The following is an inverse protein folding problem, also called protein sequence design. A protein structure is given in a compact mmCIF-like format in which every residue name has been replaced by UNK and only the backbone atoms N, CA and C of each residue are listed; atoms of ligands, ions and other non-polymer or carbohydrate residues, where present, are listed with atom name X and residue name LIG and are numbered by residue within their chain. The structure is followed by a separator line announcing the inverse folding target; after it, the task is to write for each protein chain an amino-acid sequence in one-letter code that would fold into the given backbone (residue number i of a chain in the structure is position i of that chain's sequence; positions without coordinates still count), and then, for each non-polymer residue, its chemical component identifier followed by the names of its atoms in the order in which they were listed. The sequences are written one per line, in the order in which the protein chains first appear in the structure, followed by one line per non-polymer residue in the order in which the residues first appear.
data_IF_242275746162
#
_entry.id   IF_242275746162
#
_cell.length_a   1.000
_cell.length_b   1.000
_cell.length_c   1.000
_cell.angle_alpha   90.00
_cell.angle_beta   90.00
_cell.angle_gamma   90.00
#
_symmetry.space_group_name_H-M   'P 1'
#
loop_
_entity.id
_entity.type
_entity.pdbx_description
1 polymer ?
#
# COMPACT_ATOMS: atom_id res chain seq x y z
N UNK A 1 -17.15 -20.91 -50.45
CA UNK A 1 -17.25 -21.02 -48.95
C UNK A 1 -17.93 -19.55 -48.36
N UNK A 2 -19.02 -20.07 -48.21
CA UNK A 2 -19.69 -18.64 -47.54
C UNK A 2 -18.70 -17.45 -47.04
N UNK A 3 -18.69 -16.56 -47.34
CA UNK A 3 -18.46 -14.94 -47.07
C UNK A 3 -18.28 -15.34 -45.58
N UNK A 4 -20.56 -15.57 -45.11
CA UNK A 4 -20.60 -15.24 -43.97
C UNK A 4 -20.14 -15.85 -42.76
N UNK A 5 -19.75 -17.16 -43.39
CA UNK A 5 -19.11 -17.98 -42.28
C UNK A 5 -17.83 -17.67 -42.22
N UNK A 6 -16.78 -16.88 -42.62
CA UNK A 6 -15.67 -16.37 -42.45
C UNK A 6 -15.98 -14.80 -41.44
N UNK A 7 -16.46 -14.16 -42.13
CA UNK A 7 -16.97 -12.82 -40.96
C UNK A 7 -17.81 -12.96 -39.48
N UNK A 8 -18.58 -14.18 -39.92
CA UNK A 8 -18.82 -14.60 -38.53
C UNK A 8 -17.38 -14.93 -37.50
N UNK A 9 -16.74 -15.86 -37.76
CA UNK A 9 -15.10 -16.38 -37.39
C UNK A 9 -14.52 -15.03 -37.09
N UNK A 10 -14.61 -14.29 -38.39
CA UNK A 10 -13.76 -13.13 -38.13
C UNK A 10 -14.32 -12.06 -36.52
N UNK A 11 -15.58 -11.60 -36.25
CA UNK A 11 -15.95 -11.08 -35.07
C UNK A 11 -15.84 -12.14 -34.38
N UNK A 12 -15.64 -13.31 -33.92
CA UNK A 12 -15.59 -14.02 -32.53
C UNK A 12 -14.25 -14.25 -32.68
N UNK A 13 -13.21 -14.01 -33.37
CA UNK A 13 -11.65 -13.40 -33.52
C UNK A 13 -11.03 -12.07 -32.96
N UNK A 14 -12.31 -11.40 -32.68
CA UNK A 14 -12.17 -10.35 -32.02
C UNK A 14 -11.80 -10.29 -30.36
N UNK A 15 -10.56 -10.51 -29.95
CA UNK A 15 -11.23 -10.55 -28.31
C UNK A 15 -10.48 -9.06 -27.88
N UNK A 16 -10.93 -8.82 -27.17
CA UNK A 16 -10.89 -7.61 -26.12
C UNK A 16 -8.96 -7.84 -26.24
N UNK A 17 -8.75 -6.07 -25.75
CA UNK A 17 -7.22 -6.33 -25.66
C UNK A 17 -6.83 -6.59 -24.37
N UNK A 18 -6.24 -7.95 -24.45
CA UNK A 18 -5.95 -8.16 -23.22
C UNK A 18 -4.66 -6.87 -22.58
N UNK A 19 -4.53 -6.95 -21.08
CA UNK A 19 -3.75 -6.06 -21.14
C UNK A 19 -2.70 -6.21 -21.00
N UNK A 20 -1.33 -5.48 -21.08
CA UNK A 20 0.13 -6.13 -21.63
C UNK A 20 0.46 -6.67 -20.26
N UNK A 21 0.69 -7.72 -20.61
CA UNK A 21 1.43 -8.89 -19.57
C UNK A 21 2.76 -7.99 -19.10
N UNK A 22 2.73 -7.75 -17.88
CA UNK A 22 3.42 -6.58 -16.51
C UNK A 22 2.89 -5.37 -16.29
N UNK A 23 1.80 -4.91 -17.03
CA UNK A 23 1.05 -3.48 -17.09
C UNK A 23 0.89 -3.12 -15.48
N UNK A 24 0.02 -3.93 -14.61
CA UNK A 24 -0.22 -3.66 -13.09
C UNK A 24 0.85 -3.51 -11.88
N UNK A 25 0.84 -2.49 -11.81
CA UNK A 25 1.67 -1.99 -10.61
C UNK A 25 0.87 -1.74 -9.90
N UNK A 26 1.23 -2.59 -8.68
CA UNK A 26 1.06 -2.57 -6.96
C UNK A 26 1.96 -1.74 -6.29
N UNK A 27 1.39 -1.00 -5.16
CA UNK A 27 2.15 0.23 -4.53
C UNK A 27 3.02 -0.06 -3.67
N UNK A 28 2.69 -1.56 -2.94
CA UNK A 28 3.64 -1.82 -1.82
C UNK A 28 4.87 -3.29 -2.40
N UNK A 29 4.38 -3.14 -3.89
CA UNK A 29 5.79 -4.09 -4.57
C UNK A 29 6.97 -4.32 -4.37
N UNK A 30 7.65 -5.06 -3.62
CA UNK A 30 9.27 -4.84 -3.53
C UNK A 30 9.84 -4.40 -2.08
N UNK A 31 9.17 -4.14 -1.18
CA UNK A 31 9.38 -3.04 0.09
C UNK A 31 9.74 -3.89 1.08
N UNK A 32 8.66 -5.24 0.71
CA UNK A 32 8.68 -6.62 2.11
C UNK A 32 8.96 -7.21 1.97
N UNK A 33 9.67 -8.23 2.71
CA UNK A 33 10.14 -9.61 2.48
C UNK A 33 9.19 -10.40 3.64
N UNK A 34 9.09 -11.59 3.16
CA UNK A 34 8.63 -12.89 4.31
C UNK A 34 9.33 -12.83 5.68
N UNK A 35 8.68 -12.63 6.79
CA UNK A 35 9.67 -13.03 7.82
C UNK A 35 9.88 -14.49 8.11
N UNK A 36 9.46 -15.31 7.23
CA UNK A 36 9.39 -16.77 7.79
C UNK A 36 10.09 -17.68 6.89
N UNK A 37 10.12 -17.24 5.57
CA UNK A 37 11.33 -17.40 4.58
C UNK A 37 11.97 -16.78 3.66
N UNK A 38 11.46 -15.36 3.77
CA UNK A 38 12.92 -14.15 3.38
C UNK A 38 12.13 -13.97 1.77
N UNK A 39 11.56 -14.69 1.56
CA UNK A 39 10.67 -14.28 -0.14
C UNK A 39 10.32 -12.98 -0.09
N UNK A 40 10.26 -12.28 -1.40
CA UNK A 40 9.41 -11.34 -2.07
C UNK A 40 8.00 -11.18 -1.25
N UNK A 41 7.17 -10.00 -0.97
CA UNK A 41 5.90 -10.13 -1.35
C UNK A 41 5.86 -9.29 -2.36
N UNK A 42 4.59 -9.86 -2.76
CA UNK A 42 3.83 -9.32 -3.99
C UNK A 42 2.50 -9.26 -3.93
N UNK A 43 1.84 -8.44 -4.88
CA UNK A 43 0.90 -7.84 -4.84
C UNK A 43 0.00 -8.91 -5.71
N UNK A 44 -1.51 -9.13 -5.59
CA UNK A 44 -2.22 -9.94 -6.38
C UNK A 44 -3.52 -8.93 -6.16
N UNK A 45 -4.51 -8.36 -7.18
CA UNK A 45 -5.36 -8.61 -7.68
C UNK A 45 -6.47 -9.21 -7.73
N UNK A 46 -7.82 -9.50 -6.79
CA UNK A 46 -9.32 -10.15 -6.99
C UNK A 46 -9.95 -9.40 -7.32
N UNK A 47 -10.71 -9.42 -8.20
CA UNK A 47 -12.06 -9.56 -8.58
C UNK A 47 -13.36 -10.34 -8.17
N UNK A 48 -14.17 -9.49 -7.52
CA UNK A 48 -15.45 -10.65 -6.89
C UNK A 48 -16.42 -10.37 -7.60
N UNK A 49 -17.04 -10.34 -8.99
CA UNK A 49 -18.50 -10.79 -9.19
C UNK A 49 -19.41 -11.02 -8.14
N UNK A 50 -20.59 -9.89 -7.77
CA UNK A 50 -21.93 -9.98 -7.35
C UNK A 50 -22.71 -10.19 -7.31
N UNK A 51 -24.13 -10.92 -7.04
CA UNK A 51 -25.26 -11.25 -7.26
C UNK A 51 -26.01 -9.55 -7.25
N UNK A 52 -26.92 -8.52 -8.23
CA UNK A 52 -27.30 -7.99 -7.83
C UNK A 52 -26.54 -6.83 -7.16
N UNK A 53 -25.23 -6.46 -7.53
CA UNK A 53 -24.19 -5.52 -6.69
C UNK A 53 -23.15 -5.28 -7.65
N UNK A 54 -22.61 -3.72 -7.62
CA UNK A 54 -21.57 -3.92 -8.11
C UNK A 54 -20.05 -4.69 -7.75
N UNK A 55 -19.51 -5.16 -8.62
CA UNK A 55 -18.22 -5.74 -8.70
C UNK A 55 -17.06 -4.98 -7.72
N UNK A 56 -16.50 -5.67 -6.61
CA UNK A 56 -15.42 -5.34 -5.59
C UNK A 56 -14.10 -5.51 -6.31
N UNK A 57 -13.52 -5.10 -6.29
CA UNK A 57 -12.34 -5.37 -6.27
C UNK A 57 -10.81 -4.84 -5.16
N UNK A 58 -10.37 -5.76 -5.25
CA UNK A 58 -9.51 -6.38 -3.67
C UNK A 58 -8.07 -6.49 -4.19
N UNK A 59 -6.76 -5.57 -3.97
CA UNK A 59 -5.51 -6.45 -3.65
C UNK A 59 -5.19 -6.73 -2.36
N UNK A 60 -4.84 -8.02 -2.60
CA UNK A 60 -4.20 -8.66 -1.81
C UNK A 60 -2.55 -8.78 -1.76
N UNK A 61 -1.64 -8.84 -0.78
CA UNK A 61 -0.54 -8.96 -0.93
C UNK A 61 0.21 -10.47 0.11
N UNK A 62 1.03 -11.29 -0.66
CA UNK A 62 1.44 -12.26 -0.62
C UNK A 62 2.88 -12.82 0.03
N UNK A 63 3.22 -13.62 0.26
CA UNK A 63 4.72 -14.01 0.07
C UNK A 63 4.63 -15.03 -1.07
N UNK A 64 5.58 -14.55 -1.73
CA UNK A 64 5.89 -15.31 -3.40
C UNK A 64 6.14 -16.65 -3.28
N UNK A 65 6.53 -17.05 -1.91
CA UNK A 65 6.83 -18.86 -1.83
C UNK A 65 8.09 -19.30 -2.65
N UNK A 66 9.05 -18.26 -3.29
CA UNK A 66 9.85 -18.75 -4.00
C UNK A 66 10.91 -19.29 -3.38
N UNK A 67 11.09 -19.20 -2.13
CA UNK A 67 11.89 -19.73 -1.40
C UNK A 67 11.31 -21.11 -0.69
N UNK A 68 10.70 -21.21 0.03
CA UNK A 68 9.85 -21.50 0.48
C UNK A 68 8.32 -22.04 0.04
N UNK A 69 8.03 -23.26 -0.63
CA UNK A 69 6.41 -23.57 -1.33
C UNK A 69 5.65 -24.12 -0.25
N UNK A 70 6.22 -24.45 0.72
CA UNK A 70 5.14 -24.55 1.79
C UNK A 70 4.69 -23.31 3.04
N UNK A 71 5.40 -22.19 2.47
CA UNK A 71 5.53 -21.48 3.55
C UNK A 71 3.74 -20.92 3.63
N UNK A 72 3.70 -20.48 4.98
CA UNK A 72 2.20 -20.90 5.99
C UNK A 72 1.97 -19.05 5.74
N UNK A 73 2.91 -18.07 5.52
CA UNK A 73 2.35 -16.88 5.99
C UNK A 73 1.01 -16.43 5.18
N UNK A 74 0.34 -16.05 6.07
CA UNK A 74 -0.77 -15.58 5.33
C UNK A 74 -1.08 -14.44 3.83
N UNK A 75 -2.36 -14.49 3.44
CA UNK A 75 -2.53 -13.07 2.66
C UNK A 75 -2.89 -11.81 3.76
N UNK A 76 -2.39 -10.67 3.55
CA UNK A 76 -2.87 -9.43 4.03
C UNK A 76 -3.89 -8.10 2.82
N UNK A 77 -4.88 -8.06 2.49
CA UNK A 77 -5.96 -7.08 2.36
C UNK A 77 -4.33 -5.71 1.91
N UNK A 78 -4.67 -4.53 0.67
CA UNK A 78 -3.94 -3.78 0.83
C UNK A 78 -4.44 -2.70 2.36
N UNK A 79 -5.44 -2.86 2.69
CA UNK A 79 -6.09 -1.59 3.77
C UNK A 79 -5.43 -2.31 5.39
N UNK A 80 -5.27 -3.64 5.68
CA UNK A 80 -4.76 -3.89 6.57
C UNK A 80 -3.34 -4.11 6.72
N UNK A 81 -2.80 -3.87 5.44
CA UNK A 81 -1.36 -3.49 5.47
C UNK A 81 -0.88 -2.44 5.79
N UNK A 82 -1.55 -1.38 5.21
CA UNK A 82 -1.83 0.12 5.56
C UNK A 82 -2.18 0.56 7.23
N UNK A 83 -3.08 -0.32 7.60
CA UNK A 83 -3.49 0.01 8.88
C UNK A 83 -2.21 -0.60 9.91
N UNK A 84 -1.22 -2.18 9.36
CA UNK A 84 -0.30 -2.70 10.08
C UNK A 84 0.96 -1.87 10.19
N UNK A 85 1.11 -0.45 8.71
CA UNK A 85 2.01 -0.01 8.76
C UNK A 85 2.03 1.44 9.64
N UNK A 86 1.02 2.17 9.82
CA UNK A 86 0.33 2.88 10.43
C UNK A 86 0.51 2.45 12.30
N UNK A 87 0.35 1.42 12.76
CA UNK A 87 0.44 0.70 13.87
C UNK A 87 2.28 1.01 14.39
N UNK A 88 3.18 0.24 13.28
CA UNK A 88 4.44 0.43 13.60
C UNK A 88 4.83 1.46 13.47
N UNK A 89 4.39 2.91 12.65
CA UNK A 89 4.98 4.12 13.09
C UNK A 89 4.68 4.70 13.96
N UNK A 90 3.70 4.11 14.70
CA UNK A 90 2.79 4.73 15.85
C UNK A 90 3.73 4.27 17.17
N UNK A 91 3.88 2.94 16.92
CA UNK A 91 4.67 1.89 17.93
C UNK A 91 6.17 2.90 17.90
N UNK A 92 6.83 3.41 16.74
CA UNK A 92 8.47 3.65 16.71
C UNK A 92 8.51 5.21 16.98
N UNK A 93 7.42 5.49 16.74
CA UNK A 93 6.96 7.36 17.15
C UNK A 93 7.00 7.18 18.31
N UNK A 94 6.57 6.66 19.78
CA UNK A 94 5.91 6.36 21.22
C UNK A 94 7.62 5.74 21.64
N UNK A 95 7.78 4.64 20.94
CA UNK A 95 8.91 3.87 22.07
C UNK A 95 10.22 4.19 21.69
N UNK A 96 10.67 4.20 20.22
CA UNK A 96 12.09 4.80 19.64
C UNK A 96 12.24 5.85 18.62
N UNK A 97 11.97 7.29 18.97
CA UNK A 97 11.36 8.35 17.79
C UNK A 97 12.58 8.62 17.42
N UNK A 98 13.90 8.38 17.94
CA UNK A 98 15.15 8.66 17.31
C UNK A 98 15.81 7.72 16.14
N UNK A 99 14.62 6.46 16.46
CA UNK A 99 15.14 5.83 14.69
C UNK A 99 14.09 6.07 13.56
N UNK A 100 13.46 7.03 13.90
CA UNK A 100 12.34 7.32 12.23
C UNK A 100 13.12 8.37 12.18
N UNK A 101 13.30 8.14 10.61
CA UNK A 101 14.18 8.98 9.73
C UNK A 101 13.15 10.10 9.31
N UNK A 102 13.33 11.20 8.69
CA UNK A 102 12.48 11.76 8.71
C UNK A 102 13.35 12.52 6.90
N UNK A 103 13.00 11.61 6.15
CA UNK A 103 13.74 11.98 4.70
C UNK A 103 13.41 13.73 4.46
N UNK A 104 14.27 14.33 3.42
CA UNK A 104 13.82 15.74 2.69
C UNK A 104 12.40 15.75 2.27
N UNK A 105 11.71 14.50 1.59
CA UNK A 105 10.91 14.41 1.02
C UNK A 105 9.52 14.06 2.04
N UNK A 106 9.81 13.57 3.11
CA UNK A 106 8.88 13.55 4.21
C UNK A 106 8.42 14.79 5.01
N UNK A 107 9.54 15.19 4.86
CA UNK A 107 10.15 16.71 5.83
C UNK A 107 8.89 17.76 4.98
N UNK A 108 9.83 18.02 3.73
CA UNK A 108 8.30 18.35 2.54
C UNK A 108 7.30 18.39 2.41
N UNK A 109 6.78 17.20 2.80
CA UNK A 109 5.57 16.81 2.48
C UNK A 109 4.69 17.19 4.05
N UNK A 110 5.32 17.20 5.29
CA UNK A 110 4.88 17.32 6.31
C UNK A 110 5.17 19.01 6.53
N UNK A 111 5.65 19.93 5.73
CA UNK A 111 5.49 21.11 5.93
C UNK A 111 4.11 21.16 4.96
N UNK A 112 4.16 20.84 3.80
CA UNK A 112 3.28 20.82 3.20
C UNK A 112 1.28 20.59 3.79
N UNK A 113 1.48 19.63 4.37
CA UNK A 113 0.59 19.53 5.35
C UNK A 113 0.13 20.02 6.29
N UNK A 114 1.33 20.60 6.92
CA UNK A 114 1.03 21.66 8.27
C UNK A 114 0.30 22.94 7.46
N UNK A 115 0.63 23.32 6.50
CA UNK A 115 0.08 24.46 6.08
C UNK A 115 -1.10 24.30 5.38
N UNK A 116 -1.57 23.26 4.92
CA UNK A 116 -2.75 22.83 4.59
C UNK A 116 -3.94 23.25 5.13
N UNK A 117 -3.36 22.24 6.62
CA UNK A 117 -3.73 22.14 8.06
C UNK A 117 -4.45 23.42 9.06
N UNK A 118 -3.34 24.40 8.91
CA UNK A 118 -3.12 25.43 9.30
C UNK A 118 -4.66 25.98 8.54
N UNK A 119 -4.11 26.35 7.11
CA UNK A 119 -5.27 27.43 6.37
C UNK A 119 -6.86 27.21 6.99
N UNK A 120 -7.35 25.40 6.66
CA UNK A 120 -8.48 25.06 7.07
C UNK A 120 -8.57 25.37 8.57
N UNK A 121 -8.17 24.99 9.39
CA UNK A 121 -8.49 25.38 10.73
C UNK A 121 -8.74 27.07 10.93
N UNK A 122 -8.07 28.24 10.17
CA UNK A 122 -8.33 29.51 10.17
C UNK A 122 -10.02 29.83 9.56
N UNK A 123 -9.51 29.24 8.58
CA UNK A 123 -11.49 29.35 7.98
C UNK A 123 -12.44 28.62 8.62
N UNK A 124 -11.93 28.44 9.69
CA UNK A 124 -13.28 27.59 10.72
C UNK A 124 -13.47 28.16 12.00
N UNK A 125 -12.31 29.52 11.70
CA UNK A 125 -11.96 30.21 13.26
C UNK A 125 -11.73 29.26 14.51
N UNK A 126 -10.65 28.56 13.82
CA UNK A 126 -10.02 27.93 15.15
C UNK A 126 -8.71 27.75 14.69
N UNK A 127 -8.02 28.34 16.36
CA UNK A 127 -6.39 28.28 16.65
C UNK A 127 -5.82 27.16 16.25
N UNK A 128 -5.00 27.00 15.18
CA UNK A 128 -4.40 26.20 14.79
C UNK A 128 -2.98 25.05 15.62
N UNK A 129 -3.16 26.15 16.89
CA UNK A 129 -2.11 25.34 17.84
C UNK A 129 -3.05 24.76 18.71
N UNK A 130 -4.23 25.03 18.85
CA UNK A 130 -4.83 24.26 20.08
C UNK A 130 -5.17 22.70 20.05
N UNK A 131 -4.66 21.98 18.89
CA UNK A 131 -4.71 20.38 18.48
C UNK A 131 -3.00 19.79 18.39
N UNK A 132 -2.55 19.32 19.01
CA UNK A 132 -1.06 18.98 18.54
C UNK A 132 -1.46 17.33 17.32
N UNK A 133 -0.09 17.87 16.80
CA UNK A 133 -0.27 17.02 15.40
C UNK A 133 1.40 16.25 15.29
N UNK A 134 1.35 15.54 14.82
CA UNK A 134 2.93 14.38 14.78
C UNK A 134 2.56 14.08 12.98
N UNK A 135 3.79 13.41 12.96
CA UNK A 135 4.22 11.97 12.00
C UNK A 135 2.79 11.29 11.66
N UNK A 136 2.28 11.16 12.84
CA UNK A 136 1.38 10.06 12.83
C UNK A 136 0.21 10.49 12.07
N UNK A 137 -0.68 11.62 12.04
CA UNK A 137 -1.24 12.50 11.45
C UNK A 137 -1.09 12.51 9.70
N UNK A 138 0.48 13.00 9.72
CA UNK A 138 0.86 13.24 8.31
C UNK A 138 0.69 11.64 7.70
N UNK A 139 1.17 10.34 8.35
CA UNK A 139 0.85 9.25 7.73
C UNK A 139 -0.35 8.61 7.55
N UNK A 140 -1.37 8.70 8.78
CA UNK A 140 -2.45 8.89 8.52
C UNK A 140 -3.25 9.57 6.89
N UNK A 141 -3.01 10.60 6.72
CA UNK A 141 -3.57 11.66 5.36
C UNK A 141 -2.69 11.14 4.25
N UNK A 142 -1.67 10.69 4.24
CA UNK A 142 -0.76 10.04 2.95
C UNK A 142 -1.83 8.58 2.77
N UNK A 143 -1.75 7.75 3.73
CA UNK A 143 -2.40 6.34 3.02
C UNK A 143 -4.01 6.13 3.22
N UNK A 144 -4.77 7.22 3.46
CA UNK A 144 -6.46 7.49 2.87
C UNK A 144 -6.31 8.45 1.76
N UNK A 145 -5.40 9.43 1.55
CA UNK A 145 -5.70 10.32 0.47
C UNK A 145 -4.70 10.64 -1.05
N UNK A 146 -3.23 10.17 -0.99
CA UNK A 146 -1.76 10.40 -1.52
C UNK A 146 -2.33 9.09 -2.62
N UNK A 147 -0.95 9.30 -3.68
CA UNK A 147 -0.92 8.28 -4.68
C UNK A 147 -0.06 7.51 -4.19
N UNK A 148 0.07 5.94 -5.24
CA UNK A 148 1.24 4.94 -4.80
C UNK A 148 2.45 5.71 -4.48
N UNK A 149 3.56 6.85 -5.24
CA UNK A 149 4.72 6.94 -4.52
C UNK A 149 5.07 7.85 -3.45
N UNK A 150 3.88 8.45 -3.05
CA UNK A 150 3.94 8.74 -1.73
C UNK A 150 3.99 8.02 -0.53
N UNK A 151 2.89 7.20 -0.91
CA UNK A 151 2.47 6.16 0.60
C UNK A 151 4.02 5.04 0.27
N UNK A 152 4.67 4.89 -1.05
CA UNK A 152 5.94 4.15 -0.60
C UNK A 152 7.04 4.92 0.07
N UNK A 153 6.66 6.05 0.10
CA UNK A 153 7.85 7.15 1.00
C UNK A 153 7.90 7.02 2.24
N UNK A 154 6.13 6.76 2.90
CA UNK A 154 6.32 6.36 4.30
C UNK A 154 7.36 5.34 4.87
N UNK A 155 7.79 3.93 3.71
CA UNK A 155 8.70 3.20 4.44
C UNK A 155 10.08 3.72 4.56
N UNK A 156 10.47 4.94 3.71
CA UNK A 156 11.74 5.41 4.43
C UNK A 156 11.83 5.55 5.63
N UNK A 157 10.83 5.76 6.52
CA UNK A 157 10.83 6.45 7.33
C UNK A 157 12.48 5.49 8.34
N UNK A 158 11.71 4.03 7.78
CA UNK A 158 12.86 3.33 8.45
C UNK A 158 13.83 2.74 7.68
N UNK A 159 15.31 3.01 8.42
CA UNK A 159 16.77 2.53 7.89
C UNK A 159 16.90 1.06 7.88
N UNK A 160 15.93 0.11 8.16
CA UNK A 160 16.14 -1.71 8.07
C UNK A 160 14.98 -1.99 7.25
N UNK A 161 15.02 -3.16 7.07
CA UNK A 161 14.13 -3.68 6.25
C UNK A 161 13.02 -4.89 7.03
N UNK A 162 11.90 -3.92 6.28
CA UNK A 162 10.68 -4.72 7.13
C UNK A 162 10.19 -5.82 6.21
N UNK A 163 9.41 -6.63 7.60
CA UNK A 163 9.03 -7.97 7.25
C UNK A 163 7.49 -8.29 7.53
N UNK A 164 6.83 -9.10 6.41
CA UNK A 164 5.84 -9.78 7.08
C UNK A 164 5.80 -10.74 7.88
N UNK A 165 5.17 -10.96 8.99
CA UNK A 165 5.21 -11.88 9.87
C UNK A 165 3.37 -12.15 10.17
N UNK A 166 2.83 -13.19 10.11
CA UNK A 166 1.01 -13.20 10.46
C UNK A 166 0.38 -12.13 9.63
N UNK A 167 -0.01 -11.80 8.55
CA UNK A 167 -0.21 -10.60 8.77
C UNK A 167 -0.14 -9.64 8.75
N UNK A 168 1.21 -9.09 10.13
CA UNK A 168 1.87 -7.49 10.60
C UNK A 168 2.74 -7.40 9.75
N UNK A 169 2.92 -5.95 9.34
CA UNK A 169 4.46 -5.28 9.50
C UNK A 169 5.38 -5.47 11.13
N UNK A 170 6.41 -6.24 10.95
CA UNK A 170 7.61 -6.56 12.03
C UNK A 170 8.67 -5.98 11.23
N UNK A 171 9.48 -5.47 12.08
CA UNK A 171 11.15 -5.50 11.95
C UNK A 171 11.68 -7.06 12.81
N UNK A 172 12.64 -7.51 12.17
CA UNK A 172 13.11 -8.28 12.56
C UNK A 172 14.01 -8.56 14.08
N UNK A 173 14.03 -6.79 14.31
CA UNK A 173 14.89 -6.43 15.72
C UNK A 173 14.02 -6.03 16.83
N UNK A 174 13.41 -7.07 17.05
CA UNK A 174 12.18 -7.23 18.45
C UNK A 174 12.94 -8.13 19.28
N UNK A 175 14.30 -7.41 19.79
CA UNK A 175 14.74 -8.02 20.97
C UNK A 175 15.71 -6.51 21.42
#
# INVERSE_FOLDING_TARGET
MEKEIFDRVQEKLIVPFKSKWGSKVFTYKGLLKCANCKASIIGEDRFRQRLNKEPKYHIYYHCTRQIDHNCKEPYISEEELERSLLKLINFMYIAHPQELVLTDKIQKGLEEFKRMREALFLQQDINPNSKVWDIRDYSKYILANKNAEEKRELFNLFQFPLFIQNSTITSLRAH
#
